data_IF_095084967213
#
_entry.id   IF_095084967213
#
_cell.length_a   1.000
_cell.length_b   1.000
_cell.length_c   1.000
_cell.angle_alpha   90.00
_cell.angle_beta   90.00
_cell.angle_gamma   90.00
#
_symmetry.space_group_name_H-M   'P 1'
#
loop_
_entity.id
_entity.type
_entity.pdbx_description
1 polymer ?
#
# COMPACT_ATOMS: atom_id res chain seq x y z
N UNK A 1 6.20 2.06 12.88
CA UNK A 1 4.66 2.50 12.90
C UNK A 1 3.98 1.38 12.27
N UNK A 2 2.94 0.80 12.59
CA UNK A 2 2.16 -0.01 12.14
C UNK A 2 0.61 0.56 11.39
N UNK A 3 0.86 0.36 10.11
CA UNK A 3 -0.63 1.12 9.27
C UNK A 3 -1.59 0.01 9.27
N UNK A 4 -1.43 -1.01 9.32
CA UNK A 4 -2.39 -2.04 9.43
C UNK A 4 -2.95 -2.93 10.75
N UNK A 5 -3.65 -2.95 11.35
CA UNK A 5 -4.73 -3.73 12.79
C UNK A 5 -5.34 -4.58 11.87
N UNK A 6 -5.87 -5.14 11.21
CA UNK A 6 -6.40 -5.95 10.98
C UNK A 6 -6.40 -7.91 10.91
N UNK A 7 -6.49 -8.73 10.18
CA UNK A 7 -6.28 -9.99 9.90
C UNK A 7 -5.10 -10.19 9.03
N UNK A 8 -4.42 -11.19 9.37
CA UNK A 8 -3.33 -11.45 8.29
C UNK A 8 -3.75 -12.54 6.82
N UNK A 9 -5.22 -12.95 6.92
CA UNK A 9 -5.91 -13.21 5.82
C UNK A 9 -5.40 -13.59 4.14
N UNK A 10 -4.51 -12.64 3.95
CA UNK A 10 -4.41 -12.63 2.45
C UNK A 10 -4.86 -11.80 1.74
N UNK A 11 -5.94 -11.23 2.45
CA UNK A 11 -6.69 -10.44 1.51
C UNK A 11 -7.03 -9.02 1.71
N UNK A 12 -6.81 -8.59 -0.17
CA UNK A 12 -6.81 -7.01 -0.30
C UNK A 12 -7.88 -6.28 0.27
N UNK A 13 -8.40 -6.49 1.70
CA UNK A 13 -9.67 -5.53 2.27
C UNK A 13 -10.11 -4.60 2.34
N UNK A 14 -11.08 -3.62 2.93
CA UNK A 14 -10.94 -1.95 3.25
C UNK A 14 -10.08 -1.98 4.53
N UNK A 15 -9.75 -2.75 4.99
CA UNK A 15 -9.23 -2.46 6.18
C UNK A 15 -7.17 -2.27 5.59
N UNK A 16 -7.27 -3.39 4.96
CA UNK A 16 -5.85 -2.97 3.68
C UNK A 16 -5.72 -1.68 3.14
N UNK A 17 -7.05 -1.26 2.27
CA UNK A 17 -6.68 -0.10 2.17
C UNK A 17 -6.44 1.14 2.76
N UNK A 18 -7.29 0.84 3.86
CA UNK A 18 -7.11 2.25 4.75
C UNK A 18 -5.44 2.12 5.46
N UNK A 19 -4.57 0.79 5.24
CA UNK A 19 -3.48 1.09 5.96
C UNK A 19 -2.64 1.51 4.94
N UNK A 20 -2.67 1.51 3.70
CA UNK A 20 -2.03 2.02 2.58
C UNK A 20 -2.37 3.43 2.22
N UNK A 21 -3.69 3.84 2.69
CA UNK A 21 -4.29 5.31 2.60
C UNK A 21 -3.18 6.22 3.74
N UNK A 22 -3.09 5.52 4.49
CA UNK A 22 -2.50 6.30 5.77
C UNK A 22 -1.22 6.04 5.68
N UNK A 23 -0.32 4.78 5.17
CA UNK A 23 1.12 4.92 4.75
C UNK A 23 1.36 6.15 3.92
N UNK A 24 0.67 6.34 2.69
CA UNK A 24 0.78 7.33 1.51
C UNK A 24 0.72 8.77 2.29
N UNK A 25 -0.22 8.98 3.18
CA UNK A 25 -0.42 10.22 3.76
C UNK A 25 0.86 10.39 4.45
N UNK A 26 1.57 9.53 5.20
CA UNK A 26 2.62 9.71 6.11
C UNK A 26 4.18 9.40 5.17
N UNK A 27 4.12 9.01 4.04
CA UNK A 27 4.84 9.47 3.02
C UNK A 27 4.83 10.61 2.13
N UNK A 28 3.69 11.98 2.00
CA UNK A 28 3.50 12.12 1.07
C UNK A 28 3.38 12.10 -0.60
N UNK A 29 2.47 10.63 -0.21
CA UNK A 29 2.24 10.36 -2.13
C UNK A 29 1.10 10.60 -2.22
N UNK A 30 0.26 10.00 -3.26
CA UNK A 30 -1.13 9.98 -3.95
C UNK A 30 -2.04 9.49 -2.97
N UNK A 31 -2.71 9.38 -2.45
CA UNK A 31 -3.56 8.68 -1.15
C UNK A 31 -4.85 8.47 -2.06
N UNK A 32 -4.16 7.03 -3.13
CA UNK A 32 -5.07 6.49 -3.58
C UNK A 32 -5.68 4.89 -3.04
N UNK A 33 -5.50 4.46 -1.40
CA UNK A 33 -5.84 3.56 -0.90
C UNK A 33 -5.22 2.14 -1.37
N UNK A 34 -4.43 2.17 -2.40
CA UNK A 34 -4.14 0.82 -3.65
C UNK A 34 -2.34 1.09 -3.82
N UNK A 35 -1.59 -0.06 -3.88
CA UNK A 35 -0.58 -0.57 -4.03
C UNK A 35 -0.12 0.17 -5.68
N UNK A 36 -0.31 1.51 -5.85
CA UNK A 36 0.28 1.95 -6.68
C UNK A 36 1.51 1.96 -7.12
N UNK A 37 2.31 2.53 -8.07
CA UNK A 37 3.28 2.19 -9.11
C UNK A 37 4.34 3.09 -7.74
N UNK A 38 3.42 4.27 -7.34
CA UNK A 38 4.64 4.55 -6.54
C UNK A 38 5.40 4.32 -5.01
N UNK A 39 3.55 3.39 -4.67
CA UNK A 39 4.03 2.94 -3.26
C UNK A 39 4.78 1.91 -3.12
N UNK A 40 4.66 0.78 -4.52
CA UNK A 40 5.63 -0.43 -4.75
C UNK A 40 6.76 -0.06 -4.74
N UNK A 41 7.26 1.34 -5.51
CA UNK A 41 8.36 1.51 -5.84
C UNK A 41 9.43 2.40 -4.27
N UNK A 42 8.34 2.79 -3.45
CA UNK A 42 8.98 3.10 -2.19
C UNK A 42 9.07 1.78 -1.47
N UNK A 43 8.48 0.77 -1.65
CA UNK A 43 8.59 -0.50 -1.29
C UNK A 43 9.75 -1.25 -1.58
N UNK A 44 10.51 -0.61 -2.49
CA UNK A 44 11.76 -1.35 -3.13
C UNK A 44 11.31 -2.50 -4.21
N UNK A 45 9.97 -2.58 -4.40
CA UNK A 45 8.99 -3.39 -5.18
C UNK A 45 9.39 -2.81 -6.78
N UNK A 46 10.07 -3.09 -7.27
CA UNK A 46 9.78 -2.92 -8.79
C UNK A 46 9.19 -3.45 -9.73
N UNK A 47 8.19 -3.34 -9.85
CA UNK A 47 7.12 -3.73 -10.56
C UNK A 47 7.21 -4.62 -11.81
N UNK A 48 7.33 -5.61 -11.93
CA UNK A 48 7.41 -7.00 -12.72
C UNK A 48 6.71 -5.86 -13.78
N UNK A 49 7.34 -5.45 -14.68
CA UNK A 49 6.77 -5.04 -16.18
C UNK A 49 6.42 -6.05 -16.77
N UNK A 50 4.88 -6.30 -17.00
CA UNK A 50 3.94 -6.79 -17.20
C UNK A 50 3.89 -7.02 -18.83
N UNK A 51 4.92 -7.44 -19.22
CA UNK A 51 5.98 -7.78 -20.40
C UNK A 51 4.92 -8.76 -21.41
#
# INVERSE_FOLDING_TARGET
>A
QGYYSGPIDGIYGPLVRDAVAKYQIATNQDVTGSLSPETLRSFGLSQPVAG
#
